data_IF_666172907532
#
_entry.id   IF_666172907532
#
_cell.length_a   1.000
_cell.length_b   1.000
_cell.length_c   1.000
_cell.angle_alpha   90.00
_cell.angle_beta   90.00
_cell.angle_gamma   90.00
#
_symmetry.space_group_name_H-M   'P 1'
#
loop_
_entity.id
_entity.type
_entity.pdbx_description
1 polymer ?
#
# COMPACT_ATOMS: atom_id res chain seq x y z
N UNK A 1 12.82 22.75 28.67
CA UNK A 1 11.86 22.69 27.70
C UNK A 1 11.67 22.05 26.85
N UNK A 2 10.62 21.82 25.60
CA UNK A 2 10.99 20.62 24.74
C UNK A 2 10.74 20.68 23.19
N UNK A 3 11.09 22.56 22.89
CA UNK A 3 11.48 23.36 22.13
C UNK A 3 12.09 24.03 22.23
N UNK A 4 13.28 24.75 21.15
CA UNK A 4 14.00 26.16 21.05
C UNK A 4 13.19 26.93 20.56
N UNK A 5 13.63 27.73 19.17
CA UNK A 5 13.28 28.38 18.30
C UNK A 5 12.29 27.90 17.69
N UNK A 6 11.45 28.77 17.15
CA UNK A 6 10.10 28.39 16.12
C UNK A 6 11.27 28.03 14.76
N UNK A 7 10.38 27.13 13.75
CA UNK A 7 10.86 26.57 12.57
C UNK A 7 9.70 27.36 11.39
N UNK A 8 10.02 28.79 11.47
CA UNK A 8 9.53 29.91 10.57
C UNK A 8 8.71 29.37 9.19
N UNK A 9 9.84 28.57 8.65
CA UNK A 9 9.17 28.03 6.99
C UNK A 9 8.44 26.81 7.14
N UNK A 10 8.28 26.32 8.42
CA UNK A 10 7.33 25.18 8.16
C UNK A 10 5.87 25.62 8.88
N UNK A 11 6.29 27.07 8.95
CA UNK A 11 5.13 27.70 10.03
C UNK A 11 4.68 28.13 8.72
N UNK A 12 4.97 28.63 7.68
CA UNK A 12 4.46 29.00 6.44
C UNK A 12 4.26 28.47 5.64
N UNK A 13 4.71 27.38 5.22
CA UNK A 13 4.14 26.26 4.75
C UNK A 13 3.25 25.45 5.04
N UNK A 14 2.75 25.05 6.44
CA UNK A 14 1.35 24.90 7.07
C UNK A 14 0.53 25.78 7.11
N UNK A 15 0.60 27.31 6.76
CA UNK A 15 -0.57 28.07 6.20
C UNK A 15 -0.93 28.08 5.26
N UNK A 16 0.21 28.19 4.47
CA UNK A 16 -0.12 27.72 3.03
C UNK A 16 -0.99 26.17 2.91
N UNK A 17 -0.65 25.11 3.98
CA UNK A 17 -1.25 23.67 2.78
C UNK A 17 -2.79 24.13 3.87
N UNK A 18 -3.02 24.74 4.84
CA UNK A 18 -4.23 25.61 5.20
C UNK A 18 -5.65 26.03 5.12
N UNK A 19 -4.78 27.06 3.72
CA UNK A 19 -6.20 27.49 2.95
C UNK A 19 -6.02 26.62 1.78
N UNK A 20 -5.68 25.31 1.37
CA UNK A 20 -5.80 24.96 0.27
C UNK A 20 -7.22 23.17 0.88
N UNK A 21 -6.31 22.91 2.17
CA UNK A 21 -7.47 22.19 3.15
C UNK A 21 -9.23 22.65 3.36
N UNK A 22 -9.12 24.15 2.85
CA UNK A 22 -10.73 24.64 3.22
C UNK A 22 -11.42 25.29 1.59
N UNK A 23 -10.70 24.55 0.80
CA UNK A 23 -11.30 24.82 -0.39
C UNK A 23 -12.10 23.79 -1.16
N UNK A 24 -13.43 24.08 -1.54
CA UNK A 24 -14.16 22.68 -1.95
C UNK A 24 -13.46 21.63 -2.56
N UNK A 25 -12.40 21.99 -3.06
CA UNK A 25 -11.84 20.39 -3.93
C UNK A 25 -10.91 19.79 -3.80
N UNK A 26 -11.15 20.54 -2.39
CA UNK A 26 -9.90 19.75 -1.17
C UNK A 26 -10.76 18.93 -0.40
N UNK A 27 -12.30 19.25 -0.24
CA UNK A 27 -13.71 18.05 0.20
C UNK A 27 -14.07 17.08 -0.68
N UNK A 28 -13.67 17.51 -1.91
CA UNK A 28 -13.84 16.76 -2.95
C UNK A 28 -12.86 15.45 -3.03
N UNK A 29 -11.67 15.93 -2.72
CA UNK A 29 -10.50 14.94 -2.73
C UNK A 29 -10.56 13.61 -1.48
N UNK A 30 -11.38 14.80 -0.53
CA UNK A 30 -11.19 13.71 0.72
C UNK A 30 -12.17 12.48 0.68
N UNK A 31 -13.72 12.99 -0.43
CA UNK A 31 -14.20 12.27 -0.51
C UNK A 31 -13.57 10.46 -1.58
N UNK A 32 -13.04 11.60 -1.93
CA UNK A 32 -12.50 10.18 -3.39
C UNK A 32 -11.47 10.01 -2.91
N UNK A 33 -10.47 9.89 -1.59
CA UNK A 33 -9.84 8.94 -0.78
C UNK A 33 -10.24 7.89 -0.21
N UNK A 34 -11.43 8.33 0.50
CA UNK A 34 -12.29 7.31 0.95
C UNK A 34 -13.10 6.62 -0.27
N UNK A 35 -13.63 6.85 -0.50
CA UNK A 35 -14.17 5.92 -1.98
C UNK A 35 -12.92 4.93 -2.64
N UNK A 36 -11.71 5.56 -2.92
CA UNK A 36 -10.67 4.70 -3.54
C UNK A 36 -10.43 3.38 -2.08
N UNK A 37 -10.72 3.64 -1.10
CA UNK A 37 -9.97 3.04 -0.14
C UNK A 37 -10.89 2.00 0.64
N UNK A 38 -12.42 2.39 -0.38
CA UNK A 38 -13.77 1.10 -0.25
C UNK A 38 -13.55 0.63 -1.44
N UNK A 39 -13.23 0.95 -2.79
CA UNK A 39 -12.68 0.17 -3.99
C UNK A 39 -11.86 -0.80 -3.80
N UNK A 40 -11.16 -0.52 -3.35
CA UNK A 40 -9.71 -1.59 -3.05
C UNK A 40 -10.12 -3.01 -1.78
N UNK A 41 -10.88 -2.16 -1.01
CA UNK A 41 -11.28 -3.16 0.22
C UNK A 41 -12.00 -3.88 -0.43
N UNK A 42 -12.95 -3.55 -1.12
CA UNK A 42 -13.97 -4.41 -2.33
C UNK A 42 -13.00 -5.67 -2.83
N UNK A 43 -12.45 -5.18 -3.31
CA UNK A 43 -11.50 -6.30 -4.09
C UNK A 43 -10.48 -7.18 -3.83
N UNK A 44 -10.18 -6.77 -2.93
CA UNK A 44 -9.37 -7.46 -1.93
C UNK A 44 -10.12 -8.51 -1.48
N UNK A 45 -12.09 -8.31 -0.66
CA UNK A 45 -12.71 -9.08 -0.11
C UNK A 45 -13.26 -10.31 -1.00
N UNK A 46 -14.16 -9.67 -1.84
CA UNK A 46 -14.67 -10.31 -2.83
C UNK A 46 -13.19 -11.36 -3.88
N UNK A 47 -12.08 -11.24 -3.89
CA UNK A 47 -11.00 -12.19 -3.75
C UNK A 47 -10.69 -12.93 -2.62
N UNK A 48 -11.73 -12.92 -1.50
CA UNK A 48 -11.10 -13.85 -0.37
C UNK A 48 -10.28 -13.23 0.72
N UNK A 49 -9.27 -12.33 0.41
CA UNK A 49 -8.51 -11.90 1.22
C UNK A 49 -8.91 -11.45 2.53
N UNK A 50 -8.15 -11.60 3.45
CA UNK A 50 -8.54 -11.32 5.30
C UNK A 50 -8.60 -9.78 5.32
N UNK A 51 -9.59 -8.69 5.56
CA UNK A 51 -8.86 -7.68 6.00
C UNK A 51 -9.65 -7.36 7.58
N UNK A 52 -8.27 -6.70 8.38
CA UNK A 52 -8.90 -6.51 9.69
C UNK A 52 -10.46 -5.41 9.22
N UNK A 53 -11.10 -5.88 10.66
CA UNK A 53 -12.58 -5.46 10.12
C UNK A 53 -13.74 -5.26 9.27
N UNK A 54 -12.87 -6.32 7.99
CA UNK A 54 -13.79 -6.42 7.26
C UNK A 54 -14.16 -5.50 6.27
N UNK A 55 -13.41 -4.36 6.22
CA UNK A 55 -13.64 -2.77 5.12
C UNK A 55 -12.57 -1.63 5.53
N UNK A 56 -13.26 -0.83 5.69
CA UNK A 56 -12.38 0.58 5.86
C UNK A 56 -13.65 1.54 6.23
N UNK A 57 -13.46 2.77 6.84
CA UNK A 57 -14.40 3.98 6.64
C UNK A 57 -13.57 5.17 6.71
N UNK A 58 -11.75 4.75 6.44
CA UNK A 58 -11.40 6.37 6.05
C UNK A 58 -10.34 5.75 5.15
N UNK A 59 -8.83 6.48 5.27
CA UNK A 59 -8.26 6.66 4.36
C UNK A 59 -7.25 4.90 4.04
N UNK A 60 -7.25 4.10 5.16
CA UNK A 60 -6.84 3.20 5.09
C UNK A 60 -7.13 1.80 4.97
N UNK A 61 -6.63 1.01 4.92
CA UNK A 61 -6.82 -0.63 5.21
C UNK A 61 -5.72 -1.36 5.62
N UNK A 62 -6.18 -2.53 6.65
CA UNK A 62 -5.03 -3.45 7.19
C UNK A 62 -5.41 -4.70 6.46
N UNK A 63 -4.15 -5.35 6.05
CA UNK A 63 -4.38 -6.62 5.58
C UNK A 63 -3.70 -7.64 6.16
N UNK A 64 -4.51 -8.79 6.75
CA UNK A 64 -3.70 -9.76 7.34
C UNK A 64 -3.21 -10.82 6.26
N UNK A 65 -2.22 -11.04 6.25
CA UNK A 65 -1.29 -12.39 5.43
C UNK A 65 -0.64 -13.77 5.66
N UNK A 66 -1.86 -13.86 7.09
CA UNK A 66 -1.21 -14.68 7.57
C UNK A 66 -2.14 -16.05 7.39
N UNK A 67 -3.55 -15.69 6.42
CA UNK A 67 -4.31 -16.90 5.91
C UNK A 67 -3.43 -17.72 4.94
N UNK A 68 -2.67 -16.63 4.22
CA UNK A 68 -1.69 -17.66 3.16
C UNK A 68 -0.59 -18.07 3.68
N UNK A 69 0.20 -18.35 4.99
CA UNK A 69 0.90 -18.38 5.35
C UNK A 69 2.19 -17.49 5.14
N UNK A 70 2.03 -16.34 5.24
CA UNK A 70 3.05 -15.42 4.71
C UNK A 70 3.47 -14.51 5.76
N UNK A 71 4.33 -13.73 5.72
CA UNK A 71 4.81 -12.91 6.52
C UNK A 71 4.35 -11.35 5.56
N UNK A 72 3.96 -10.39 6.83
CA UNK A 72 4.08 -9.03 6.31
C UNK A 72 6.01 -8.50 5.92
N UNK A 73 6.81 -8.52 6.27
CA UNK A 73 7.61 -8.76 5.78
C UNK A 73 8.29 -9.22 4.68
N UNK A 74 7.60 -10.33 4.22
CA UNK A 74 7.87 -11.01 2.39
C UNK A 74 6.85 -9.89 1.78
N UNK A 75 5.95 -10.11 2.08
CA UNK A 75 4.77 -9.60 0.82
C UNK A 75 4.99 -8.15 0.81
N UNK A 76 5.87 -7.55 1.95
CA UNK A 76 6.12 -5.90 1.50
C UNK A 76 7.75 -5.85 0.94
N UNK A 77 8.72 -6.90 0.72
CA UNK A 77 9.99 -7.27 -0.33
C UNK A 77 9.34 -7.49 -1.23
N UNK A 78 8.26 -8.73 -1.71
CA UNK A 78 7.85 -8.71 -3.28
C UNK A 78 7.09 -7.43 -3.58
N UNK A 79 6.30 -6.96 -2.99
CA UNK A 79 5.83 -5.38 -4.09
C UNK A 79 6.57 -4.49 -3.75
N UNK A 80 7.71 -4.58 -3.15
CA UNK A 80 9.29 -3.91 -3.29
C UNK A 80 9.77 -3.64 -4.33
N UNK A 81 9.68 -5.34 -5.09
CA UNK A 81 10.50 -5.60 -6.09
C UNK A 81 9.33 -5.13 -7.44
N UNK A 82 8.21 -4.98 -7.37
CA UNK A 82 6.89 -4.94 -8.16
C UNK A 82 6.45 -2.96 -8.06
N UNK A 83 7.57 -2.68 -8.06
CA UNK A 83 7.24 -1.24 -7.78
C UNK A 83 6.35 -0.93 -7.18
N UNK A 84 5.70 -1.52 -5.97
CA UNK A 84 4.48 -1.20 -4.86
C UNK A 84 5.16 -1.08 -3.45
N UNK A 85 4.88 0.61 -3.40
CA UNK A 85 5.79 0.78 -2.02
C UNK A 85 4.39 0.56 -0.81
N UNK A 86 4.52 -0.30 0.08
CA UNK A 86 3.84 -0.73 1.11
C UNK A 86 4.17 -0.49 2.37
N UNK A 87 4.04 -1.04 3.47
CA UNK A 87 4.37 -0.95 4.99
C UNK A 87 4.05 -2.54 5.53
N UNK A 88 4.56 -2.79 6.08
CA UNK A 88 4.30 -3.78 6.83
C UNK A 88 3.77 -3.42 8.45
N UNK A 89 2.96 -4.13 9.00
CA UNK A 89 2.59 -3.55 9.82
C UNK A 89 2.00 -4.85 11.02
N UNK A 90 1.89 -4.73 12.78
CA UNK A 90 1.77 -5.70 13.23
C UNK A 90 0.02 -5.67 13.29
N UNK A 91 -0.69 -6.89 13.42
CA UNK A 91 -1.93 -7.06 13.64
C UNK A 91 -2.22 -7.83 14.82
N UNK A 92 -3.87 -7.84 15.41
CA UNK A 92 -4.00 -8.63 16.81
C UNK A 92 -3.58 -9.79 16.25
N UNK A 93 -2.49 -10.35 17.90
CA UNK A 93 -2.07 -11.83 17.71
C UNK A 93 -0.75 -12.08 17.10
N UNK A 94 -0.05 -11.03 16.59
CA UNK A 94 1.39 -10.85 16.70
C UNK A 94 2.40 -10.95 17.64
N UNK A 95 3.70 -12.10 17.68
CA UNK A 95 4.16 -12.44 18.81
C UNK A 95 5.18 -11.47 18.39
N UNK A 96 5.76 -10.80 17.30
CA UNK A 96 6.92 -10.29 16.61
C UNK A 96 7.02 -9.04 15.75
N UNK A 97 7.41 -7.71 16.23
CA UNK A 97 7.08 -6.28 15.68
C UNK A 97 8.07 -6.83 14.06
N UNK A 98 9.13 -7.37 14.21
CA UNK A 98 9.70 -7.82 13.22
C UNK A 98 9.47 -8.20 11.71
N UNK A 99 8.97 -9.42 12.18
CA UNK A 99 7.74 -9.64 11.29
C UNK A 99 6.48 -9.99 11.13
N UNK A 100 5.52 -8.80 11.37
CA UNK A 100 4.19 -8.82 11.44
C UNK A 100 3.79 -9.52 10.54
N UNK A 101 2.59 -9.77 10.89
CA UNK A 101 1.32 -10.31 9.84
C UNK A 101 0.30 -9.44 8.84
N UNK A 102 1.15 -8.42 9.14
CA UNK A 102 -0.35 -7.04 7.95
C UNK A 102 0.70 -6.43 7.21
N UNK A 103 0.17 -6.23 6.20
CA UNK A 103 0.02 -4.88 5.17
C UNK A 103 -0.56 -4.03 5.79
N UNK A 104 -0.33 -2.31 6.01
CA UNK A 104 -0.97 -1.46 5.75
C UNK A 104 -0.67 -0.54 4.47
N UNK A 105 -2.49 -0.48 3.80
CA UNK A 105 -2.18 0.27 2.56
C UNK A 105 -3.24 1.47 2.82
N UNK A 106 -2.71 2.64 2.20
CA UNK A 106 -3.50 4.16 2.18
C UNK A 106 -3.52 4.31 0.55
N UNK A 107 -4.31 5.15 0.81
CA UNK A 107 -4.86 5.81 -1.12
C UNK A 107 -4.69 6.82 -1.14
N UNK A 108 -4.33 8.31 0.25
CA UNK A 108 -4.16 9.42 -0.24
C UNK A 108 -3.57 10.02 -1.67
N UNK A 109 -2.13 9.15 -1.02
CA UNK A 109 -0.84 9.52 -1.97
C UNK A 109 -1.00 9.48 -3.72
N UNK A 110 -1.89 8.38 -3.94
CA UNK A 110 -2.15 8.27 -5.11
C UNK A 110 -3.42 8.44 -5.13
N UNK A 111 -4.56 9.20 -4.85
CA UNK A 111 -5.39 9.82 -4.88
C UNK A 111 -5.13 11.46 -5.55
N UNK A 112 -4.03 11.96 -4.55
CA UNK A 112 -3.55 12.79 -5.17
C UNK A 112 -2.94 13.38 -6.64
N UNK A 113 -2.32 12.32 -7.10
CA UNK A 113 -2.58 11.96 -8.88
C UNK A 113 -3.10 12.14 -9.05
N UNK A 114 -4.51 12.00 -8.63
CA UNK A 114 -5.33 11.89 -9.68
C UNK A 114 -6.42 10.31 -10.13
N UNK A 115 -5.75 9.11 -9.16
CA UNK A 115 -6.39 7.77 -9.39
C UNK A 115 -7.22 7.95 -9.03
N UNK A 116 -8.46 7.41 -9.41
CA UNK A 116 -9.94 6.80 -9.06
C UNK A 116 -10.35 5.72 -8.53
N UNK A 117 -11.58 5.15 -8.23
CA UNK A 117 -12.20 3.89 -7.72
C UNK A 117 -11.44 2.96 -8.86
N UNK A 118 -11.36 3.24 -10.21
CA UNK A 118 -10.97 2.27 -11.35
C UNK A 118 -9.94 1.71 -11.31
N UNK A 119 -8.80 2.84 -10.65
CA UNK A 119 -6.97 2.25 -10.89
C UNK A 119 -6.72 1.53 -9.35
N UNK A 120 -7.84 1.72 -8.65
CA UNK A 120 -7.23 1.12 -7.19
C UNK A 120 -8.09 -0.11 -7.28
N UNK A 121 -9.22 -0.40 -8.07
CA UNK A 121 -9.84 -2.04 -8.57
C UNK A 121 -8.34 -2.52 -9.12
N UNK A 122 -7.71 -2.36 -10.25
CA UNK A 122 -6.38 -2.50 -10.55
C UNK A 122 -5.13 -2.92 -9.47
N UNK A 123 -4.96 -1.76 -8.85
CA UNK A 123 -4.58 -1.98 -7.65
C UNK A 123 -4.51 -2.95 -7.04
N UNK A 124 -5.95 -3.37 -6.40
CA UNK A 124 -5.82 -4.85 -6.37
C UNK A 124 -5.95 -5.80 -6.95
N UNK A 125 -6.00 -5.66 -7.69
CA UNK A 125 -5.59 -7.28 -8.90
C UNK A 125 -4.33 -7.18 -8.53
N UNK A 126 -3.14 -6.13 -8.79
CA UNK A 126 -1.46 -6.26 -8.63
C UNK A 126 -1.40 -6.88 -7.49
N UNK A 127 -2.23 -6.51 -6.34
CA UNK A 127 -1.90 -6.72 -4.77
C UNK A 127 -2.35 -8.20 -4.67
N UNK A 128 -3.46 -8.89 -5.22
CA UNK A 128 -3.49 -10.69 -4.91
C UNK A 128 -2.81 -11.09 -6.35
N UNK A 129 -2.78 -10.69 -6.95
CA UNK A 129 -1.18 -11.16 -8.19
C UNK A 129 -0.03 -11.69 -7.23
N UNK A 130 0.28 -10.35 -6.25
CA UNK A 130 1.54 -10.90 -5.91
C UNK A 130 1.59 -11.98 -5.04
N UNK A 131 0.38 -12.03 -3.97
CA UNK A 131 0.40 -12.78 -2.95
C UNK A 131 0.15 -14.07 -3.75
N UNK A 132 -0.22 -14.79 -4.74
CA UNK A 132 -0.13 -15.25 -5.67
C UNK A 132 1.55 -16.06 -5.88
N UNK A 133 2.09 -15.06 -6.69
CA UNK A 133 3.95 -15.25 -6.49
C UNK A 133 4.59 -15.33 -5.03
N UNK A 134 4.32 -14.72 -3.75
CA UNK A 134 4.78 -14.97 -2.88
C UNK A 134 4.54 -16.43 -2.53
N UNK A 135 2.65 -17.01 -2.29
CA UNK A 135 3.11 -18.60 -1.61
C UNK A 135 3.85 -19.28 -2.57
N UNK A 136 3.73 -19.24 -4.33
CA UNK A 136 4.77 -19.69 -4.91
C UNK A 136 6.14 -19.74 -4.51
N UNK A 137 6.48 -18.72 -4.60
CA UNK A 137 8.14 -18.59 -4.19
C UNK A 137 8.32 -19.18 -2.85
N UNK A 138 7.74 -18.84 -1.97
CA UNK A 138 7.83 -19.18 -0.31
C UNK A 138 7.94 -20.77 -0.34
N UNK A 139 6.93 -21.42 -0.67
CA UNK A 139 7.23 -23.27 -1.47
C UNK A 139 8.24 -24.04 -1.90
N UNK A 140 8.77 -22.73 -2.79
CA UNK A 140 10.13 -23.19 -3.48
C UNK A 140 11.68 -22.73 -2.87
N UNK A 141 11.71 -21.95 -2.09
CA UNK A 141 12.90 -21.42 -0.95
C UNK A 141 12.55 -21.93 0.26
N UNK A 142 11.48 -21.96 0.89
CA UNK A 142 10.79 -22.16 2.75
C UNK A 142 10.63 -21.20 3.00
N UNK A 143 11.06 -21.18 4.22
CA UNK A 143 10.71 -19.79 5.33
C UNK A 143 11.74 -19.00 5.19
N UNK A 144 12.96 -18.98 5.24
CA UNK A 144 13.89 -18.13 4.93
C UNK A 144 13.58 -16.77 4.87
N UNK A 145 13.76 -15.63 5.18
CA UNK A 145 13.34 -14.57 4.50
C UNK A 145 14.26 -14.09 3.20
N UNK A 146 15.86 -14.26 3.23
CA UNK A 146 16.94 -14.21 2.37
C UNK A 146 16.76 -15.31 1.55
N UNK A 147 16.37 -16.21 1.62
CA UNK A 147 16.38 -17.12 0.12
C UNK A 147 14.99 -16.77 -0.59
N UNK A 148 13.51 -16.62 0.13
CA UNK A 148 12.79 -15.89 -0.36
C UNK A 148 13.51 -14.55 -1.42
N UNK A 149 13.75 -13.55 -0.68
CA UNK A 149 14.35 -12.25 -1.53
C UNK A 149 15.50 -12.52 -2.38
N UNK A 150 16.41 -13.60 -2.33
CA UNK A 150 17.07 -13.92 -3.63
C UNK A 150 16.31 -14.52 -4.61
N UNK A 151 15.33 -15.39 -4.48
CA UNK A 151 14.49 -16.09 -5.13
C UNK A 151 13.57 -14.56 -6.25
N UNK A 152 12.95 -13.67 -5.70
CA UNK A 152 12.33 -12.54 -6.10
C UNK A 152 13.06 -11.91 -7.36
N UNK A 153 14.49 -11.86 -7.49
CA UNK A 153 15.71 -10.84 -8.17
C UNK A 153 15.18 -11.05 -9.75
N UNK A 154 15.12 -12.36 -10.05
CA UNK A 154 15.34 -13.16 -11.30
C UNK A 154 13.82 -13.76 -11.50
N UNK A 155 12.61 -13.59 -10.73
CA UNK A 155 11.81 -14.39 -11.03
C UNK A 155 10.78 -13.55 -12.00
N UNK A 156 10.29 -14.18 -13.28
CA UNK A 156 9.89 -13.62 -14.37
C UNK A 156 8.06 -13.04 -14.29
N UNK A 157 7.74 -13.85 -13.39
CA UNK A 157 6.30 -13.06 -12.84
C UNK A 157 6.46 -11.67 -12.06
N UNK A 158 7.52 -11.46 -11.51
CA UNK A 158 7.40 -10.49 -10.45
C UNK A 158 8.59 -9.31 -11.69
N UNK A 159 8.75 -10.00 -12.33
CA UNK A 159 9.51 -8.44 -13.65
C UNK A 159 8.28 -8.09 -14.33
N UNK A 160 7.11 -9.16 -14.45
CA UNK A 160 6.25 -8.90 -15.53
C UNK A 160 5.06 -8.13 -14.50
N UNK A 161 5.08 -8.31 -13.26
CA UNK A 161 4.04 -7.53 -12.37
C UNK A 161 5.10 -5.72 -12.07
N UNK A 162 6.01 -5.88 -12.41
CA UNK A 162 7.12 -4.47 -12.41
C UNK A 162 6.53 -3.98 -13.22
N UNK A 163 6.77 -4.35 -14.36
CA UNK A 163 6.76 -3.58 -15.65
C UNK A 163 4.67 -3.04 -15.74
N UNK A 164 3.59 -3.82 -15.85
CA UNK A 164 2.62 -3.40 -15.42
C UNK A 164 2.50 -2.61 -13.90
N UNK A 165 2.52 -2.76 -13.08
CA UNK A 165 2.67 -1.84 -12.43
C UNK A 165 3.27 -0.43 -12.64
N UNK A 166 4.37 -0.41 -13.32
CA UNK A 166 5.08 0.77 -13.93
C UNK A 166 4.24 1.19 -15.14
N UNK A 167 3.63 0.74 -16.13
CA UNK A 167 2.44 1.22 -16.75
C UNK A 167 1.47 1.77 -16.65
N UNK A 168 0.51 1.53 -15.46
CA UNK A 168 -0.33 2.00 -14.93
C UNK A 168 0.05 3.55 -13.90
N UNK A 169 1.38 3.28 -13.65
CA UNK A 169 2.24 4.33 -12.95
C UNK A 169 2.32 5.49 -13.62
N UNK A 170 2.83 5.34 -14.93
CA UNK A 170 3.58 6.68 -15.88
C UNK A 170 2.43 7.26 -16.41
N UNK A 171 0.94 7.12 -16.29
CA UNK A 171 -0.13 7.95 -16.69
C UNK A 171 -0.63 9.06 -16.30
N UNK A 172 -0.17 8.84 -14.82
CA UNK A 172 -0.35 9.95 -14.03
C UNK A 172 0.45 11.16 -13.78
N UNK A 173 0.09 12.00 -13.48
CA UNK A 173 1.67 13.02 -13.29
C UNK A 173 2.00 13.06 -11.51
N UNK A 174 2.53 13.69 -11.25
CA UNK A 174 3.70 13.65 -9.97
C UNK A 174 3.02 15.48 -9.74
N UNK A 175 2.46 16.19 -8.50
CA UNK A 175 1.93 17.14 -7.73
C UNK A 175 3.48 17.50 -7.35
N UNK A 176 4.19 18.39 -7.52
CA UNK A 176 4.99 19.46 -7.55
C UNK A 176 6.08 19.52 -9.08
N UNK A 177 5.82 18.73 -9.60
CA UNK A 177 6.93 19.13 -10.74
C UNK A 177 6.24 20.50 -11.68
#
# INVERSE_FOLDING_TARGET
MLQGGPHNVQIAALATQLMEVKTPEFAEYMKQVVANCRALAKVLIDAGEKLITDGTDNHLLMWDVRPHKLTGSKVEKLLEYANITVNKNSVVGDKSALTPGGIRIGTPALTTRGFNETEFEQIGHFLIRSIKIAVRVQEATGKKLVDFEKALKDDEEVKQLHDDVKALAVQFSIPGN
#
